data_IF_592511893472
#
_entry.id   IF_592511893472
#
_cell.length_a   1.000
_cell.length_b   1.000
_cell.length_c   1.000
_cell.angle_alpha   90.00
_cell.angle_beta   90.00
_cell.angle_gamma   90.00
#
_symmetry.space_group_name_H-M   'P 1'
#
loop_
_entity.id
_entity.type
_entity.pdbx_description
1 polymer ?
#
# COMPACT_ATOMS: atom_id res chain seq x y z
N UNK A 1 3.41 17.04 -23.06
CA UNK A 1 2.43 17.95 -22.16
C UNK A 1 1.13 17.56 -22.19
N UNK A 2 0.47 16.67 -21.11
CA UNK A 2 -0.97 16.48 -21.10
C UNK A 2 -1.39 16.27 -18.95
N UNK A 3 -1.60 17.20 -18.60
CA UNK A 3 -2.43 17.30 -17.72
C UNK A 3 -3.81 17.15 -17.51
N UNK A 4 -4.53 16.27 -17.45
CA UNK A 4 -5.99 16.36 -17.34
C UNK A 4 -6.52 15.27 -16.41
N UNK A 5 -6.63 15.74 -14.95
CA UNK A 5 -7.12 14.35 -13.97
C UNK A 5 -8.99 14.95 -14.13
N UNK A 6 -9.75 13.87 -14.77
CA UNK A 6 -10.88 13.98 -14.05
C UNK A 6 -11.41 12.81 -12.62
N UNK A 7 -11.39 13.45 -12.06
CA UNK A 7 -11.86 13.63 -10.90
C UNK A 7 -13.67 13.05 -11.20
N UNK A 8 -13.82 11.85 -10.76
CA UNK A 8 -15.22 11.52 -11.13
C UNK A 8 -15.49 10.42 -9.41
N UNK A 9 -15.84 10.93 -8.33
CA UNK A 9 -16.17 10.60 -7.28
C UNK A 9 -14.84 10.39 -6.48
N UNK A 10 -15.31 11.06 -5.31
CA UNK A 10 -14.54 11.04 -3.74
C UNK A 10 -15.13 10.29 -3.21
N UNK A 11 -14.63 9.64 -1.53
CA UNK A 11 -13.25 8.98 -1.53
C UNK A 11 -13.78 7.92 -1.05
N UNK A 12 -13.56 6.66 -0.94
CA UNK A 12 -13.63 5.65 0.28
C UNK A 12 -12.58 5.59 0.84
N UNK A 13 -11.96 6.04 1.91
CA UNK A 13 -11.53 6.05 3.55
C UNK A 13 -12.88 5.45 4.21
N UNK A 14 -12.36 3.77 4.25
CA UNK A 14 -13.19 3.26 5.09
C UNK A 14 -11.97 3.10 6.34
N UNK A 15 -12.50 4.24 7.40
CA UNK A 15 -12.02 3.93 8.95
C UNK A 15 -13.02 2.70 9.09
N UNK A 16 -12.37 1.85 9.78
CA UNK A 16 -13.21 0.16 10.43
C UNK A 16 -14.64 0.75 10.97
N UNK A 17 -15.31 -0.19 11.11
CA UNK A 17 -15.54 -1.51 10.25
C UNK A 17 -16.44 -1.44 9.51
N UNK A 18 -16.46 -2.75 8.72
CA UNK A 18 -17.08 -3.71 7.62
C UNK A 18 -17.23 -3.40 5.89
N UNK A 19 -16.83 -4.62 5.62
CA UNK A 19 -17.61 -4.51 4.42
C UNK A 19 -16.35 -4.15 2.77
N UNK A 20 -15.46 -4.52 2.66
CA UNK A 20 -14.64 -4.95 1.49
C UNK A 20 -15.70 -5.96 0.71
N UNK A 21 -16.93 -5.67 -0.27
CA UNK A 21 -17.01 -6.42 -1.53
C UNK A 21 -16.42 -6.23 -2.76
N UNK A 22 -14.91 -7.11 -2.94
CA UNK A 22 -14.46 -7.41 -4.16
C UNK A 22 -15.56 -7.64 -5.01
N UNK A 23 -16.09 -7.09 -5.70
CA UNK A 23 -16.35 -7.25 -7.05
C UNK A 23 -16.42 -6.35 -7.93
N UNK A 24 -15.55 -6.68 -8.82
CA UNK A 24 -14.99 -6.61 -10.08
C UNK A 24 -14.32 -5.13 -10.65
N UNK A 25 -12.93 -4.74 -10.91
CA UNK A 25 -12.68 -4.05 -12.05
C UNK A 25 -11.32 -3.25 -11.09
N UNK A 26 -10.27 -3.20 -11.89
CA UNK A 26 -9.05 -2.23 -12.11
C UNK A 26 -8.89 -1.28 -12.00
N UNK A 27 -7.72 -1.02 -11.15
CA UNK A 27 -7.04 0.79 -10.66
C UNK A 27 -5.79 0.56 -11.44
N UNK A 28 -5.45 0.95 -11.94
CA UNK A 28 -4.30 1.62 -12.60
C UNK A 28 -4.35 3.33 -11.69
N UNK A 29 -3.36 3.57 -11.12
CA UNK A 29 -3.05 4.92 -10.82
C UNK A 29 -1.81 5.41 -11.49
N UNK A 30 -0.63 4.74 -11.52
CA UNK A 30 0.35 5.29 -12.07
C UNK A 30 1.82 4.06 -12.09
N UNK A 31 1.06 2.93 -12.78
CA UNK A 31 2.51 1.94 -13.05
C UNK A 31 2.18 0.61 -11.79
N UNK A 32 1.57 0.83 -11.14
CA UNK A 32 1.25 -0.53 -9.75
C UNK A 32 -0.14 -1.18 -10.96
N UNK A 33 0.30 -2.55 -11.68
CA UNK A 33 -0.60 -3.20 -11.79
C UNK A 33 -0.79 -3.98 -10.97
N UNK A 34 -1.96 -3.66 -10.37
CA UNK A 34 -3.11 -4.72 -9.81
C UNK A 34 -3.27 -5.59 -10.64
N UNK A 35 -2.81 -6.60 -11.40
CA UNK A 35 -2.72 -7.73 -12.83
C UNK A 35 -4.29 -8.39 -11.41
N UNK A 36 -5.15 -8.80 -11.84
CA UNK A 36 -6.59 -9.96 -11.40
C UNK A 36 -5.87 -11.00 -10.48
N UNK A 37 -4.88 -11.52 -10.86
CA UNK A 37 -4.37 -12.74 -10.14
C UNK A 37 -3.24 -11.96 -9.15
N UNK A 38 -3.17 -10.61 -8.36
CA UNK A 38 -2.53 -10.78 -7.02
C UNK A 38 -3.68 -10.26 -6.26
N UNK A 39 -3.87 -11.60 -5.32
CA UNK A 39 -4.86 -11.43 -4.11
C UNK A 39 -3.95 -10.68 -2.79
N UNK A 40 -4.54 -9.21 -2.11
CA UNK A 40 -3.92 -8.80 -1.31
C UNK A 40 -4.98 -8.87 -0.21
N UNK A 41 -4.78 -9.24 0.63
CA UNK A 41 -5.19 -8.66 2.43
C UNK A 41 -6.05 -6.99 2.12
N UNK A 42 -6.66 -6.89 3.07
CA UNK A 42 -7.35 -6.01 3.01
C UNK A 42 -5.99 -4.42 4.10
N UNK A 43 -5.56 -5.30 4.56
CA UNK A 43 -4.09 -4.47 5.43
C UNK A 43 -3.08 -4.83 4.84
N UNK A 44 -2.27 -5.72 3.95
CA UNK A 44 -1.53 -5.38 3.00
C UNK A 44 -2.00 -4.10 1.42
N UNK A 45 -3.37 -4.22 1.40
CA UNK A 45 -3.74 -3.20 -0.03
C UNK A 45 -3.13 -2.13 1.02
N UNK A 46 -3.84 -1.55 1.96
CA UNK A 46 -4.03 -0.60 2.60
C UNK A 46 -2.64 0.17 2.99
N UNK A 47 -1.65 -0.62 3.23
CA UNK A 47 -0.51 -0.49 3.59
C UNK A 47 0.68 -0.17 2.17
N UNK A 48 -0.26 -0.72 1.13
CA UNK A 48 0.57 -0.32 -0.20
C UNK A 48 -0.29 0.87 -1.04
N UNK A 49 -1.24 0.90 -0.78
CA UNK A 49 -1.74 2.01 -0.89
C UNK A 49 -1.55 3.35 -0.69
N UNK A 50 -1.31 3.60 0.71
CA UNK A 50 -0.61 4.52 1.93
C UNK A 50 0.68 4.82 0.98
N UNK A 51 1.76 4.14 0.95
CA UNK A 51 2.59 4.32 -0.12
C UNK A 51 3.42 4.84 -1.03
N UNK A 52 2.15 4.11 -2.27
CA UNK A 52 1.99 4.30 -3.36
C UNK A 52 1.64 5.60 -3.84
N UNK A 53 0.82 6.38 -2.73
CA UNK A 53 -0.32 7.52 -3.17
C UNK A 53 0.86 8.75 -2.49
N UNK A 54 2.02 8.18 -2.24
CA UNK A 54 3.10 9.21 -1.76
C UNK A 54 4.40 8.95 -2.09
N UNK A 55 4.50 8.71 -3.03
CA UNK A 55 6.03 8.02 -3.76
C UNK A 55 7.65 8.82 -3.58
N UNK A 56 8.16 7.99 -3.36
CA UNK A 56 9.86 9.04 -2.54
C UNK A 56 9.59 9.47 -1.21
N UNK A 57 8.72 9.43 -0.50
CA UNK A 57 8.15 9.77 1.08
C UNK A 57 8.28 8.58 1.93
N UNK A 58 9.25 8.45 2.82
CA UNK A 58 9.50 7.36 3.77
C UNK A 58 8.11 7.46 5.30
N UNK A 59 8.05 6.44 5.29
CA UNK A 59 7.14 6.54 6.74
C UNK A 59 7.77 5.45 7.47
N UNK A 60 8.00 5.73 9.12
CA UNK A 60 7.98 5.11 9.99
C UNK A 60 6.80 3.71 10.45
N UNK A 61 7.56 2.96 10.69
CA UNK A 61 6.64 1.56 10.94
C UNK A 61 5.78 2.21 11.85
N UNK A 62 5.75 3.65 12.69
CA UNK A 62 4.90 3.94 13.90
C UNK A 62 3.79 4.32 13.14
N UNK A 63 3.82 5.15 11.96
CA UNK A 63 3.25 6.05 10.83
C UNK A 63 2.40 4.69 10.11
N UNK A 64 2.71 3.41 9.93
CA UNK A 64 2.51 2.72 8.88
C UNK A 64 0.64 1.98 9.78
N UNK A 65 1.49 1.54 11.14
CA UNK A 65 0.40 1.38 11.82
C UNK A 65 -0.74 2.00 12.28
N UNK A 66 -0.34 2.96 12.91
CA UNK A 66 -1.20 3.82 13.15
C UNK A 66 -2.30 3.91 11.97
N UNK A 67 -1.85 4.59 10.99
CA UNK A 67 -2.76 4.53 9.86
C UNK A 67 -3.42 3.46 9.26
N UNK A 68 -3.18 2.56 8.95
CA UNK A 68 -3.63 1.32 8.64
C UNK A 68 -4.42 0.13 9.59
N UNK A 69 -3.98 -0.16 10.90
CA UNK A 69 -4.64 -0.55 12.09
C UNK A 69 -5.38 0.21 12.70
N UNK A 70 -5.74 1.85 12.29
CA UNK A 70 -6.43 2.58 13.74
C UNK A 70 -6.09 2.66 15.23
N UNK A 71 -5.08 1.99 15.40
CA UNK A 71 -4.35 2.12 16.60
C UNK A 71 -3.49 2.25 17.00
N UNK A 72 -3.18 3.44 18.64
CA UNK A 72 -2.04 3.78 18.97
C UNK A 72 -0.81 2.60 19.09
N UNK A 73 0.43 2.78 18.27
CA UNK A 73 1.47 2.40 18.40
C UNK A 73 1.89 1.59 20.21
N UNK A 74 1.97 0.72 19.89
CA UNK A 74 2.42 -0.24 21.39
C UNK A 74 3.98 -0.50 21.39
N UNK A 75 4.68 -0.07 20.30
CA UNK A 75 6.00 -0.47 20.19
C UNK A 75 6.51 -1.87 19.44
N UNK A 76 5.80 -2.47 18.96
CA UNK A 76 5.64 -3.42 18.41
C UNK A 76 5.21 -3.59 16.69
N UNK A 77 5.98 -3.34 16.15
CA UNK A 77 5.52 -3.58 14.56
C UNK A 77 5.46 -4.79 13.84
N UNK A 78 5.83 -5.79 14.30
CA UNK A 78 5.60 -7.01 13.65
C UNK A 78 5.11 -7.39 12.27
N UNK A 79 3.44 -6.59 12.77
CA UNK A 79 2.62 -6.31 12.38
C UNK A 79 2.85 -6.16 10.66
N UNK A 80 3.40 -4.28 10.84
CA UNK A 80 3.83 -3.74 9.69
C UNK A 80 4.71 -4.16 8.67
N UNK A 81 5.71 -5.11 9.43
CA UNK A 81 7.18 -5.42 8.82
C UNK A 81 6.58 -6.86 8.44
N UNK A 82 5.95 -7.98 8.95
CA UNK A 82 5.31 -8.82 8.33
C UNK A 82 4.04 -8.44 6.73
N UNK A 83 3.66 -8.09 7.10
CA UNK A 83 2.14 -6.92 5.81
C UNK A 83 3.54 -6.31 4.66
N UNK A 84 4.62 -5.59 4.91
CA UNK A 84 5.48 -5.05 3.68
C UNK A 84 6.30 -6.49 3.19
N UNK A 85 6.47 -7.63 3.98
CA UNK A 85 7.48 -8.80 3.61
C UNK A 85 6.06 -9.74 3.02
N UNK A 86 4.95 -9.29 2.90
CA UNK A 86 3.93 -10.13 2.40
C UNK A 86 3.91 -9.53 0.93
N UNK A 87 3.44 -8.15 1.32
CA UNK A 87 3.48 -7.64 -0.51
C UNK A 87 5.09 -7.76 -1.13
N UNK A 88 6.03 -7.85 -0.96
CA UNK A 88 7.48 -7.51 -1.42
C UNK A 88 7.12 -9.40 -2.05
N UNK A 89 7.23 -10.06 -1.71
CA UNK A 89 6.64 -11.70 -1.84
C UNK A 89 5.38 -11.77 -2.96
N UNK A 90 4.53 -11.16 -2.98
CA UNK A 90 3.48 -11.20 -3.87
C UNK A 90 3.61 -10.46 -5.26
N UNK A 91 4.36 -9.12 -4.75
CA UNK A 91 5.07 -8.66 -6.13
C UNK A 91 5.90 -9.11 -6.76
N UNK A 92 7.44 -9.61 -5.96
CA UNK A 92 8.09 -10.46 -6.63
C UNK A 92 7.90 -11.44 -7.71
N UNK A 93 6.66 -12.40 -7.23
CA UNK A 93 6.49 -13.23 -8.31
C UNK A 93 5.90 -12.76 -9.87
N UNK A 94 5.42 -11.60 -10.03
CA UNK A 94 5.35 -11.35 -11.59
C UNK A 94 6.17 -10.00 -11.82
N UNK A 95 6.67 -9.09 -10.88
CA UNK A 95 8.41 -8.26 -11.17
C UNK A 95 9.40 -8.73 -10.71
N UNK A 96 10.05 -9.91 -11.44
CA UNK A 96 11.87 -10.17 -10.67
C UNK A 96 12.78 -9.33 -10.64
N UNK A 97 12.69 -8.07 -11.56
CA UNK A 97 13.55 -6.76 -11.47
C UNK A 97 13.11 -5.74 -10.68
N UNK A 98 12.12 -5.23 -10.12
CA UNK A 98 11.49 -4.19 -9.44
C UNK A 98 11.51 -4.56 -8.12
N UNK A 99 12.08 -3.71 -6.99
CA UNK A 99 11.86 -3.79 -5.75
C UNK A 99 10.99 -2.53 -5.24
N UNK A 100 9.88 -2.29 -5.34
CA UNK A 100 8.85 -0.94 -5.42
C UNK A 100 9.14 -0.31 -3.88
N UNK A 101 8.91 -1.27 -2.92
CA UNK A 101 8.58 -0.46 -1.52
C UNK A 101 10.45 -0.85 -1.17
N UNK A 102 11.33 0.36 -0.64
CA UNK A 102 12.45 0.11 -0.01
C UNK A 102 12.28 0.36 1.59
N UNK A 103 13.34 0.12 2.04
CA UNK A 103 13.66 0.21 3.32
C UNK A 103 14.95 1.47 3.44
N UNK A 104 14.32 2.39 4.22
CA UNK A 104 14.78 3.06 4.98
C UNK A 104 15.55 2.63 6.38
N UNK A 105 16.69 2.63 6.13
CA UNK A 105 17.64 2.11 7.64
C UNK A 105 17.33 2.84 8.37
N UNK A 106 16.99 2.78 9.67
CA UNK A 106 16.42 3.49 10.72
C UNK A 106 15.35 4.28 10.92
N UNK A 107 14.79 4.28 9.68
CA UNK A 107 13.29 4.95 9.62
C UNK A 107 12.04 4.35 9.33
N UNK A 108 12.39 3.45 8.34
CA UNK A 108 10.68 2.87 8.02
C UNK A 108 10.99 2.12 6.32
N UNK A 109 9.84 2.91 6.00
CA UNK A 109 9.39 2.39 4.38
C UNK A 109 8.80 3.31 3.49
N UNK A 110 9.16 3.10 2.17
CA UNK A 110 8.92 4.13 1.09
C UNK A 110 8.82 3.48 0.42
N UNK A 111 7.72 3.88 -0.86
CA UNK A 111 7.10 3.60 -2.16
C UNK A 111 8.54 4.43 -3.24
N UNK A 112 8.97 3.41 -4.40
CA UNK A 112 9.77 3.94 -5.31
C UNK A 112 9.33 3.00 -6.55
N UNK A 113 9.42 4.15 -8.06
CA UNK A 113 9.44 3.53 -8.67
C UNK A 113 10.54 3.13 -10.33
#
# INVERSE_FOLDING_TARGET
MTVTVKITALPIYVAAPFRVKLKSQTFTTYGLIVRKDINFSVKEFDVLYMLYSNPGMAFTKQQIYEAVWHEKANGYFHAVENTIFQIRKKIKKYSSDKNYIKTVVGYGYKFEV
#
